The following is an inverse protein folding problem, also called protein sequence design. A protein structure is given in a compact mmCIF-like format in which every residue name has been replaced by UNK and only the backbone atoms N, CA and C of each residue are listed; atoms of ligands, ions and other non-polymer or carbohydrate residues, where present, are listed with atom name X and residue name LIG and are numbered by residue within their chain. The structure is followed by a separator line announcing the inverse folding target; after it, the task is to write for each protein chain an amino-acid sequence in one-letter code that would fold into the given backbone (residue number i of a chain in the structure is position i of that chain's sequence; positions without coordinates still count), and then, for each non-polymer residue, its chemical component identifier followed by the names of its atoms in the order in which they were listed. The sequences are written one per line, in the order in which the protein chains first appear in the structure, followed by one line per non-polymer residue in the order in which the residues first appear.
data_IF_003338550373
#
_entry.id   IF_003338550373
#
_cell.length_a   1.000
_cell.length_b   1.000
_cell.length_c   1.000
_cell.angle_alpha   90.00
_cell.angle_beta   90.00
_cell.angle_gamma   90.00
#
_symmetry.space_group_name_H-M   'P 1'
#
loop_
_entity.id
_entity.type
_entity.pdbx_description
1 polymer ?
#
# COMPACT_ATOMS: atom_id res chain seq x y z
N UNK A 1 -21.95 -14.08 -1.68
CA UNK A 1 -21.25 -12.95 -1.57
C UNK A 1 -21.16 -12.67 -0.65
N UNK A 2 -19.94 -12.42 0.50
CA UNK A 2 -20.26 -11.69 1.66
C UNK A 2 -20.52 -10.01 2.04
N UNK A 3 -20.97 -9.60 2.62
CA UNK A 3 -21.25 -8.48 3.69
C UNK A 3 -19.90 -8.08 3.69
N UNK A 4 -19.37 -6.92 4.40
CA UNK A 4 -18.04 -6.59 4.99
C UNK A 4 -17.99 -7.08 5.77
N UNK A 5 -18.52 -7.17 6.94
CA UNK A 5 -18.14 -7.97 8.41
C UNK A 5 -17.92 -9.23 8.21
N UNK A 6 -18.27 -10.14 7.10
CA UNK A 6 -18.35 -11.13 6.82
C UNK A 6 -17.10 -11.72 6.24
N UNK A 7 -16.76 -10.62 5.31
CA UNK A 7 -15.41 -11.04 4.42
C UNK A 7 -14.30 -10.58 5.63
N UNK A 8 -14.59 -9.80 6.43
CA UNK A 8 -13.62 -9.65 7.60
C UNK A 8 -13.05 -10.57 8.35
N UNK A 9 -14.43 -11.42 8.84
CA UNK A 9 -13.96 -12.56 9.09
C UNK A 9 -13.54 -13.83 8.87
N UNK A 10 -13.79 -14.01 7.60
CA UNK A 10 -13.26 -14.87 6.66
C UNK A 10 -11.91 -14.25 6.69
N UNK A 11 -11.19 -12.98 6.40
CA UNK A 11 -9.82 -12.77 6.53
C UNK A 11 -9.40 -13.01 7.25
N UNK A 12 -10.08 -13.01 8.25
CA UNK A 12 -9.35 -13.15 9.59
C UNK A 12 -8.95 -14.38 10.06
N UNK A 13 -9.92 -15.81 9.49
CA UNK A 13 -9.56 -17.08 9.44
C UNK A 13 -8.34 -17.53 8.75
N UNK A 14 -8.40 -16.58 7.92
CA UNK A 14 -6.74 -16.75 6.86
C UNK A 14 -5.46 -16.60 7.30
N UNK A 15 -5.67 -15.70 8.81
CA UNK A 15 -4.52 -15.45 9.26
C UNK A 15 -4.28 -13.74 9.65
N UNK A 16 -5.38 -13.02 8.69
CA UNK A 16 -5.56 -11.60 9.03
C UNK A 16 -6.24 -11.21 9.90
N UNK A 17 -5.79 -10.04 10.53
CA UNK A 17 -6.50 -9.02 11.56
C UNK A 17 -7.57 -8.67 11.63
N UNK A 18 -9.05 -8.88 12.15
CA UNK A 18 -10.53 -8.46 11.55
C UNK A 18 -10.06 -7.12 11.54
N UNK A 19 -10.44 -6.48 10.29
CA UNK A 19 -10.55 -4.91 9.65
C UNK A 19 -12.54 -4.90 8.39
N UNK A 20 -12.53 -3.69 8.78
CA UNK A 20 -13.52 -3.43 7.52
C UNK A 20 -12.68 -3.31 6.82
N UNK A 21 -13.78 -3.35 5.38
CA UNK A 21 -13.32 -2.18 4.25
C UNK A 21 -13.37 -0.60 4.18
N UNK A 22 -14.09 0.05 4.87
CA UNK A 22 -13.90 1.51 5.37
C UNK A 22 -12.31 1.83 5.87
N UNK A 23 -12.09 0.70 7.06
CA UNK A 23 -10.84 0.59 8.17
C UNK A 23 -9.74 0.96 7.09
N UNK A 24 -9.96 -0.63 6.33
CA UNK A 24 -8.63 -0.56 5.19
C UNK A 24 -8.18 0.40 4.10
N UNK A 25 -9.87 0.81 3.06
CA UNK A 25 -9.57 1.73 2.43
C UNK A 25 -9.08 3.51 2.81
N UNK A 26 -9.72 4.00 4.61
CA UNK A 26 -8.93 5.27 5.34
C UNK A 26 -7.53 4.82 5.49
N UNK A 27 -6.94 3.28 5.30
CA UNK A 27 -5.50 3.18 6.06
C UNK A 27 -4.56 3.72 4.53
N UNK A 28 -5.34 3.01 3.52
CA UNK A 28 -4.54 2.97 2.21
C UNK A 28 -4.27 4.39 2.08
N UNK A 29 -5.71 5.83 1.74
CA UNK A 29 -5.97 7.09 1.95
C UNK A 29 -4.89 7.59 2.96
N UNK A 30 -4.31 7.22 4.02
CA UNK A 30 -3.55 7.78 5.37
C UNK A 30 -2.24 7.61 4.46
N UNK A 31 -1.45 6.62 4.64
CA UNK A 31 -0.42 5.53 3.60
C UNK A 31 -0.20 6.49 2.28
N UNK A 32 -1.29 6.64 1.11
CA UNK A 32 -0.97 7.60 0.41
C UNK A 32 -0.18 9.10 0.66
N UNK A 33 -1.33 9.32 1.16
CA UNK A 33 -0.94 11.22 1.89
C UNK A 33 0.06 11.42 2.71
N UNK A 34 0.59 9.92 3.23
CA UNK A 34 2.25 10.37 3.78
C UNK A 34 3.09 10.65 2.57
N UNK A 35 3.07 8.94 2.25
CA UNK A 35 4.08 9.10 0.87
C UNK A 35 4.06 10.49 -0.05
N UNK A 36 2.72 11.22 -0.14
CA UNK A 36 2.72 12.32 -1.32
C UNK A 36 3.60 13.21 -0.67
N UNK A 37 3.92 13.60 1.05
CA UNK A 37 4.54 14.28 2.34
C UNK A 37 5.98 14.04 1.86
N UNK A 38 6.54 12.89 1.36
CA UNK A 38 7.59 12.40 2.31
C UNK A 38 7.44 11.55 3.39
N UNK A 39 6.61 10.20 3.03
CA UNK A 39 7.01 9.18 4.27
C UNK A 39 8.21 8.87 5.22
N UNK A 40 8.27 9.31 6.56
CA UNK A 40 9.39 9.78 7.11
C UNK A 40 9.60 8.39 8.46
N UNK A 41 8.56 7.46 8.28
CA UNK A 41 9.17 6.59 8.91
C UNK A 41 10.07 5.26 8.40
N UNK A 42 10.57 4.44 9.33
CA UNK A 42 11.50 3.26 8.80
C UNK A 42 10.44 2.48 7.31
N UNK A 43 11.81 1.56 7.13
CA UNK A 43 11.20 0.26 6.33
C UNK A 43 10.01 -0.38 6.40
N UNK A 44 10.32 -1.22 7.79
CA UNK A 44 9.82 -2.01 8.30
C UNK A 44 8.04 -1.35 8.55
N UNK A 45 8.00 0.03 9.01
CA UNK A 45 7.00 0.60 9.05
C UNK A 45 6.08 1.07 7.91
N UNK A 46 6.78 1.50 7.04
CA UNK A 46 6.47 1.57 5.18
C UNK A 46 5.62 -0.12 4.90
N UNK A 47 6.29 -0.67 4.89
CA UNK A 47 6.47 -2.10 4.41
C UNK A 47 4.83 -2.71 5.14
N UNK A 48 5.14 -3.00 6.50
CA UNK A 48 3.92 -2.58 7.30
C UNK A 48 2.82 -2.06 6.68
N UNK A 49 2.84 -0.66 6.25
CA UNK A 49 1.42 0.08 6.23
C UNK A 49 0.84 -0.34 4.72
N UNK A 50 1.83 -1.02 4.06
CA UNK A 50 1.55 -1.54 2.73
C UNK A 50 0.52 -2.45 2.52
N UNK A 51 0.54 -3.23 3.56
CA UNK A 51 -0.53 -4.49 3.95
C UNK A 51 -1.89 -4.30 3.64
N UNK A 52 -2.08 -3.19 4.02
CA UNK A 52 -3.47 -2.38 4.14
C UNK A 52 -3.90 -2.77 2.66
N UNK A 53 -2.87 -2.75 1.94
CA UNK A 53 -3.80 -2.95 -0.14
C UNK A 53 -3.81 -3.96 -0.32
N UNK A 54 -2.56 -4.89 0.78
CA UNK A 54 -3.00 -6.10 0.08
C UNK A 54 -4.17 -6.90 1.07
N UNK A 55 -4.46 -6.22 2.19
CA UNK A 55 -6.13 -6.86 2.50
C UNK A 55 -7.34 -6.68 1.60
N UNK A 56 -6.85 -5.24 1.34
CA UNK A 56 -8.06 -4.87 0.42
C UNK A 56 -8.10 -5.43 -1.17
N UNK A 57 -6.78 -6.03 -1.73
CA UNK A 57 -6.98 -6.95 -2.94
C UNK A 57 -7.38 -8.40 -2.56
N UNK A 58 -7.48 -8.95 -1.27
CA UNK A 58 -7.94 -10.17 -0.79
C UNK A 58 -9.70 -9.76 -0.46
N UNK A 59 -9.69 -9.54 -0.11
CA UNK A 59 -10.87 -8.17 0.12
C UNK A 59 -12.01 -8.34 -1.29
N UNK A 60 -11.52 -7.78 -2.35
CA UNK A 60 -12.08 -7.67 -3.07
C UNK A 60 -12.66 -9.11 -3.84
N UNK A 61 -11.79 -9.98 -3.63
CA UNK A 61 -11.97 -11.30 -4.25
C UNK A 61 -13.53 -11.96 -3.90
N UNK A 62 -13.97 -11.79 -2.49
CA UNK A 62 -14.60 -11.92 -1.74
C UNK A 62 -16.02 -11.15 -1.38
N UNK A 63 -16.09 -9.54 -1.19
CA UNK A 63 -17.18 -8.81 -1.48
C UNK A 63 -18.20 -9.01 -2.42
N UNK A 64 -19.11 -8.49 -1.99
CA UNK A 64 -20.60 -8.31 -3.00
C UNK A 64 -20.38 -7.58 -3.98
N UNK A 65 -20.54 -7.96 -5.46
CA UNK A 65 -20.83 -6.87 -6.47
C UNK A 65 -21.03 -5.00 -6.06
N UNK A 66 -22.14 -5.04 -5.41
CA UNK A 66 -22.45 -3.73 -4.92
C UNK A 66 -21.77 -2.68 -4.18
N UNK A 67 -21.16 -3.88 -2.98
CA UNK A 67 -19.92 -3.37 -2.15
C UNK A 67 -18.74 -2.98 -3.20
N UNK A 68 -18.36 -3.84 -4.10
CA UNK A 68 -16.79 -3.64 -4.91
C UNK A 68 -17.72 -2.68 -6.04
N UNK A 69 -18.50 -2.38 -5.99
CA UNK A 69 -19.42 -1.06 -7.30
C UNK A 69 -19.26 0.05 -6.23
N UNK A 70 -19.61 0.19 -5.08
CA UNK A 70 -19.51 1.21 -3.95
C UNK A 70 -18.00 2.03 -3.95
N UNK A 71 -17.06 0.96 -3.63
CA UNK A 71 -15.56 1.53 -3.16
C UNK A 71 -14.97 1.40 -4.81
N UNK A 72 -14.77 0.81 -5.39
CA UNK A 72 -14.45 0.87 -6.62
C UNK A 72 -13.54 2.25 -7.19
N UNK A 73 -14.47 3.60 -7.41
CA UNK A 73 -14.14 5.07 -7.84
C UNK A 73 -12.99 5.20 -6.71
N UNK A 74 -13.38 5.30 -5.43
CA UNK A 74 -12.16 5.75 -4.51
C UNK A 74 -11.26 4.83 -4.75
N UNK A 75 -10.92 3.50 -4.46
CA UNK A 75 -9.55 2.75 -4.61
C UNK A 75 -8.93 3.23 -5.60
N UNK A 76 -9.56 3.28 -6.54
CA UNK A 76 -8.96 3.50 -7.96
C UNK A 76 -8.40 5.25 -8.28
N UNK A 77 -9.11 5.75 -7.32
CA UNK A 77 -8.12 7.34 -7.14
C UNK A 77 -7.18 7.37 -6.48
N UNK A 78 -7.41 6.70 -5.20
CA UNK A 78 -5.81 6.43 -4.65
C UNK A 78 -4.95 5.46 -5.06
N UNK A 79 -5.22 4.34 -5.56
CA UNK A 79 -3.97 4.10 -6.61
C UNK A 79 -3.66 4.58 -7.80
N UNK A 80 -4.30 5.72 -8.02
CA UNK A 80 -3.81 6.87 -9.03
C UNK A 80 -2.99 7.66 -8.25
N UNK A 81 -3.20 8.17 -7.66
CA UNK A 81 -2.18 8.92 -6.25
C UNK A 81 -1.07 8.67 -5.96
N UNK A 82 -1.21 7.19 -5.43
CA UNK A 82 0.05 6.02 -5.19
C UNK A 82 0.75 6.44 -6.34
N UNK A 83 0.56 5.99 -7.46
CA UNK A 83 1.16 5.99 -8.74
C UNK A 83 1.95 6.98 -9.31
N UNK A 84 1.59 8.15 -8.90
CA UNK A 84 2.23 9.22 -8.63
C UNK A 84 3.12 9.72 -7.91
N UNK A 85 3.17 9.42 -6.75
CA UNK A 85 3.96 9.10 -5.39
C UNK A 85 4.78 8.76 -5.28
N UNK A 86 5.15 7.51 -6.24
CA UNK A 86 5.74 6.45 -6.11
C UNK A 86 6.17 6.37 -7.56
N UNK A 87 7.97 5.27 -7.76
CA UNK A 87 7.81 5.31 -8.77
C UNK A 87 8.38 3.89 -9.12
N UNK A 88 8.56 3.11 -9.94
CA UNK A 88 8.32 1.80 -10.74
C UNK A 88 9.72 1.76 -10.86
N UNK A 89 9.85 0.47 -9.71
CA UNK A 89 11.64 0.10 -10.12
C UNK A 89 11.81 -2.00 -9.84
N UNK A 90 10.74 -2.31 -10.44
CA UNK A 90 10.26 -3.47 -10.57
C UNK A 90 10.39 -4.29 -8.66
N UNK A 91 10.55 -3.70 -7.95
CA UNK A 91 10.79 -3.57 -6.60
C UNK A 91 11.94 -3.45 -6.31
N UNK A 92 12.81 -3.50 -6.98
CA UNK A 92 14.20 -3.54 -6.69
C UNK A 92 14.65 -3.25 -5.31
N UNK A 93 14.38 -2.68 -4.62
CA UNK A 93 14.51 -1.55 -3.81
C UNK A 93 13.70 -2.02 -2.63
N UNK A 94 12.72 -2.49 -2.52
CA UNK A 94 11.91 -3.18 -1.65
C UNK A 94 12.25 -4.87 -1.51
N UNK A 95 12.60 -5.14 -2.24
CA UNK A 95 12.99 -6.97 -2.66
C UNK A 95 14.21 -6.93 -1.55
N UNK A 96 15.11 -6.18 -1.20
CA UNK A 96 16.51 -6.04 0.18
C UNK A 96 15.65 -6.77 1.69
N UNK A 97 14.34 -5.85 1.71
CA UNK A 97 14.25 -5.39 3.13
C UNK A 97 13.14 -6.34 3.55
N UNK A 98 11.67 -6.78 2.11
CA UNK A 98 10.87 -7.26 2.41
C UNK A 98 10.96 -8.20 1.61
N UNK A 99 10.34 -9.15 1.52
CA UNK A 99 10.59 -10.60 0.48
C UNK A 99 9.17 -9.71 -0.43
N UNK A 100 9.37 -9.85 -1.68
CA UNK A 100 8.03 -9.71 -2.66
C UNK A 100 6.90 -9.93 -2.06
N UNK A 101 5.77 -9.84 -2.07
CA UNK A 101 4.77 -10.97 -2.79
C UNK A 101 4.56 -11.29 -3.85
N UNK A 102 3.66 -12.25 -4.34
CA UNK A 102 3.27 -12.60 -6.25
C UNK A 102 3.38 -11.01 -6.76
N UNK A 103 3.42 -11.35 -8.25
CA UNK A 103 3.75 -10.22 -9.47
C UNK A 103 2.46 -9.46 -9.14
N UNK A 104 1.22 -9.94 -8.88
CA UNK A 104 -0.18 -9.10 -9.43
C UNK A 104 0.09 -7.79 -7.87
N UNK A 105 0.47 -8.06 -7.23
CA UNK A 105 0.40 -7.12 -5.83
C UNK A 105 1.44 -5.99 -6.08
N UNK A 106 1.77 -5.35 -7.84
CA UNK A 106 2.00 -4.16 -8.31
C UNK A 106 2.42 -2.70 -7.51
N UNK A 107 1.41 -2.79 -6.38
CA UNK A 107 2.15 -1.28 -5.30
C UNK A 107 3.11 -1.91 -4.64
N UNK A 108 4.08 -3.09 -3.77
CA UNK A 108 5.03 -3.67 -3.81
C UNK A 108 6.34 -3.33 -4.87
N UNK A 109 6.19 -2.89 -6.22
CA UNK A 109 7.08 -3.17 -7.39
C UNK A 109 7.53 -1.53 -7.62
N UNK A 110 7.11 -0.83 -6.25
CA UNK A 110 7.72 0.81 -6.07
C UNK A 110 8.10 1.25 -4.96
N UNK A 111 8.49 2.60 -5.45
CA UNK A 111 9.28 3.04 -4.12
C UNK A 111 8.85 4.62 -3.92
N UNK A 112 8.46 5.23 -2.83
CA UNK A 112 8.06 6.65 -2.60
C UNK A 112 9.57 7.52 -3.75
N UNK A 113 8.70 8.41 -4.41
CA UNK A 113 9.41 9.86 -5.29
C UNK A 113 10.12 10.17 -4.13
N UNK A 114 9.74 11.03 -3.03
CA UNK A 114 10.17 11.60 -1.93
C UNK A 114 10.89 10.96 -0.83
N UNK A 115 12.05 10.73 -0.54
CA UNK A 115 12.78 9.90 -0.09
C UNK A 115 13.65 10.53 0.90
N UNK A 116 12.90 11.16 2.09
CA UNK A 116 12.70 11.46 3.52
C UNK A 116 13.01 10.70 4.37
N UNK A 117 13.81 10.65 5.36
CA UNK A 117 13.47 10.27 7.17
C UNK A 117 14.19 8.90 6.46
N UNK A 118 14.12 7.83 7.94
CA UNK A 118 14.59 6.59 7.93
C UNK A 118 14.37 5.75 6.79
N UNK A 119 12.83 5.75 5.86
CA UNK A 119 12.47 5.13 4.77
C UNK A 119 13.67 5.14 3.73
N UNK A 120 13.98 6.70 3.89
CA UNK A 120 14.86 7.52 2.75
C UNK A 120 15.89 7.27 2.33
N UNK A 121 16.65 6.77 3.48
CA UNK A 121 17.62 6.34 3.87
C UNK A 121 18.35 5.12 3.38
N UNK A 122 16.93 4.24 3.85
CA UNK A 122 17.77 3.04 3.46
C UNK A 122 17.13 2.44 2.02
N UNK A 123 16.15 2.86 0.93
CA UNK A 123 15.97 3.09 0.02
C UNK A 123 17.08 3.20 -0.71
N UNK A 124 17.66 4.37 -0.88
CA UNK A 124 18.83 5.31 -1.52
C UNK A 124 20.13 3.74 -0.66
N UNK A 125 20.29 3.25 0.15
CA UNK A 125 21.50 2.53 0.38
C UNK A 125 20.59 1.24 -0.36
N UNK A 126 19.83 1.11 -0.79
CA UNK A 126 19.34 -0.24 -1.41
C UNK A 126 19.01 0.30 -3.26
N UNK A 127 19.61 1.23 -3.92
CA UNK A 127 19.97 2.08 -5.21
C UNK A 127 18.44 2.77 -5.69
N UNK A 128 17.65 2.86 -4.72
CA UNK A 128 16.44 3.79 -5.26
C UNK A 128 17.10 5.25 -5.84
N UNK A 129 16.40 5.55 -6.83
CA UNK A 129 16.68 6.99 -7.23
C UNK A 129 15.08 7.92 -7.09
N UNK A 130 15.02 9.24 -6.28
CA UNK A 130 13.84 9.97 -5.91
C UNK A 130 14.16 10.99 -5.47
N UNK A 131 13.68 12.05 -5.68
CA UNK A 131 13.92 13.52 -4.90
C UNK A 131 14.35 13.84 -3.68
N UNK A 132 15.10 14.74 -3.16
CA UNK A 132 15.25 15.08 -1.85
C UNK A 132 13.82 16.09 -1.20
N UNK A 133 13.64 16.18 -0.31
CA UNK A 133 12.52 16.89 -0.14
C UNK A 133 12.61 18.71 0.17
N UNK A 134 14.28 18.60 -0.03
CA UNK A 134 14.51 20.02 -0.04
C UNK A 134 15.15 20.76 -1.66
N UNK A 135 14.37 20.03 -2.38
CA UNK A 135 14.37 20.15 -4.15
C UNK A 135 13.13 20.40 -4.43
N UNK A 136 12.30 20.43 -3.89
CA UNK A 136 10.50 20.52 -4.44
C UNK A 136 9.89 22.02 -4.10
#
# INVERSE_FOLDING_TARGET
MATETEVGELLHQRGWRTFTVTERVNAWAALVSSIERGYGDDIYEYTNDLYCRNWLHEAWLLLDEHVVQLWTPRIKALDARYKVATIDDGGQALDQFHRLPGPDLWWWRRHPRILTGDLGRSLRSAGAVGADPDTV
#
